data_IF_884340477603
#
_entry.id   IF_884340477603
#
_cell.length_a   1.000
_cell.length_b   1.000
_cell.length_c   1.000
_cell.angle_alpha   90.00
_cell.angle_beta   90.00
_cell.angle_gamma   90.00
#
_symmetry.space_group_name_H-M   'P 1'
#
loop_
_entity.id
_entity.type
_entity.pdbx_description
1 polymer ?
#
# COMPACT_ATOMS: atom_id res chain seq x y z
N UNK A 1 10.12 5.29 6.17
CA UNK A 1 11.27 5.08 5.50
C UNK A 1 11.50 6.22 5.01
N UNK A 2 13.16 6.56 5.57
CA UNK A 2 13.61 7.75 5.18
C UNK A 2 13.85 8.69 3.85
N UNK A 3 13.30 9.72 3.77
CA UNK A 3 12.85 10.70 2.41
C UNK A 3 14.35 10.44 1.68
N UNK A 4 15.59 10.47 2.14
CA UNK A 4 16.73 10.41 1.20
C UNK A 4 16.93 8.70 0.66
N UNK A 5 16.30 7.83 1.52
CA UNK A 5 16.39 6.38 1.02
C UNK A 5 15.54 6.38 -0.31
N UNK A 6 14.47 7.57 -0.61
CA UNK A 6 13.45 6.99 -1.72
C UNK A 6 14.24 7.56 -2.70
N UNK A 7 14.52 9.16 -2.42
CA UNK A 7 15.36 9.73 -3.18
C UNK A 7 16.88 8.69 -3.95
N UNK A 8 17.08 8.34 -2.96
CA UNK A 8 18.80 7.43 -3.68
C UNK A 8 18.31 6.57 -4.37
N UNK A 9 17.36 5.45 -4.11
CA UNK A 9 16.73 4.62 -4.89
C UNK A 9 16.15 4.89 -6.40
N UNK A 10 14.78 6.44 -5.90
CA UNK A 10 14.65 6.24 -7.32
C UNK A 10 15.36 6.59 -8.46
N UNK A 11 16.11 7.20 -8.19
CA UNK A 11 17.67 8.40 -8.79
C UNK A 11 18.32 6.94 -9.48
N UNK A 12 18.81 6.24 -8.53
CA UNK A 12 19.20 4.93 -8.83
C UNK A 12 18.79 4.18 -10.15
N UNK A 13 17.10 3.31 -9.72
CA UNK A 13 16.53 3.35 -10.08
C UNK A 13 16.07 3.50 -11.83
N UNK A 14 15.43 4.43 -11.79
CA UNK A 14 15.71 5.56 -13.54
C UNK A 14 16.53 6.05 -14.03
N UNK A 15 18.04 5.76 -13.49
CA UNK A 15 19.26 6.23 -13.96
C UNK A 15 19.49 7.71 -13.77
N UNK A 16 18.99 8.73 -13.20
CA UNK A 16 19.60 10.35 -13.36
C UNK A 16 20.06 10.71 -13.31
N UNK A 17 20.51 11.48 -13.62
CA UNK A 17 21.89 12.60 -13.72
C UNK A 17 21.53 13.48 -12.69
N UNK A 18 22.91 14.34 -12.47
CA UNK A 18 22.59 15.60 -11.26
C UNK A 18 21.94 16.52 -12.27
N UNK A 19 21.73 16.96 -13.58
CA UNK A 19 21.35 17.53 -14.66
C UNK A 19 19.34 17.20 -14.27
N UNK A 20 19.24 16.05 -13.96
CA UNK A 20 17.85 15.60 -14.30
C UNK A 20 17.36 16.22 -12.49
N UNK A 21 18.19 15.44 -11.41
CA UNK A 21 18.16 15.42 -10.17
C UNK A 21 17.29 17.01 -9.91
N UNK A 22 18.21 17.95 -10.45
CA UNK A 22 18.37 19.37 -9.90
C UNK A 22 16.86 20.32 -10.74
N UNK A 23 16.52 19.41 -12.05
CA UNK A 23 15.34 20.00 -12.77
C UNK A 23 14.06 19.58 -11.87
N UNK A 24 14.26 17.91 -11.44
CA UNK A 24 13.37 17.61 -10.80
C UNK A 24 13.08 18.37 -9.22
N UNK A 25 14.05 18.93 -8.58
CA UNK A 25 14.36 19.08 -7.19
C UNK A 25 14.09 20.60 -7.27
N UNK A 26 13.99 21.02 -8.35
CA UNK A 26 13.93 23.03 -8.18
C UNK A 26 12.80 23.32 -8.60
N UNK A 27 11.80 24.27 -7.84
CA UNK A 27 10.64 24.90 -8.23
C UNK A 27 10.40 26.27 -9.31
N UNK A 28 9.65 26.77 -8.97
CA UNK A 28 9.68 28.03 -9.81
C UNK A 28 11.00 29.30 -9.02
N UNK A 29 10.38 29.14 -7.60
CA UNK A 29 10.70 30.62 -6.67
C UNK A 29 12.36 29.93 -6.12
N UNK A 30 12.86 28.52 -5.94
CA UNK A 30 13.72 27.99 -5.59
C UNK A 30 14.63 27.21 -6.16
N UNK A 31 16.13 27.69 -6.99
CA UNK A 31 16.50 26.50 -7.46
C UNK A 31 17.70 26.03 -6.89
N UNK A 32 17.76 24.68 -7.03
CA UNK A 32 18.58 23.60 -6.08
C UNK A 32 19.81 23.85 -6.97
N UNK A 33 20.97 23.73 -6.11
CA UNK A 33 22.44 23.50 -6.80
C UNK A 33 22.77 21.84 -6.73
N UNK A 34 23.90 21.71 -7.59
CA UNK A 34 24.49 20.40 -7.45
C UNK A 34 25.12 19.96 -6.09
N UNK A 35 25.16 21.18 -5.47
CA UNK A 35 25.80 20.35 -3.81
C UNK A 35 24.80 20.12 -3.26
N UNK A 36 23.81 20.21 -2.69
CA UNK A 36 22.52 19.80 -2.59
C UNK A 36 22.16 18.86 -2.79
N UNK A 37 21.85 18.34 -4.07
CA UNK A 37 21.85 17.24 -4.41
C UNK A 37 22.60 16.05 -4.19
N UNK A 38 24.03 16.43 -4.24
CA UNK A 38 25.33 15.13 -3.33
C UNK A 38 24.85 15.21 -1.90
N UNK A 39 24.66 16.39 -0.89
CA UNK A 39 24.70 16.05 0.43
C UNK A 39 23.25 15.30 0.81
N UNK A 40 22.05 15.50 -0.29
CA UNK A 40 20.98 14.49 -0.04
C UNK A 40 21.11 13.32 -0.45
N UNK A 41 22.13 12.93 -1.19
CA UNK A 41 22.59 11.45 -2.17
C UNK A 41 23.68 10.99 -1.11
N UNK A 42 24.53 11.58 -0.32
CA UNK A 42 25.55 11.33 0.79
C UNK A 42 24.50 9.95 1.55
N UNK A 43 25.48 8.98 2.27
CA UNK A 43 24.95 8.17 3.14
C UNK A 43 25.02 8.32 4.71
N UNK A 44 23.91 8.23 5.12
CA UNK A 44 23.57 8.48 6.44
C UNK A 44 24.62 8.56 7.95
N UNK A 45 25.34 8.11 7.17
CA UNK A 45 26.73 8.11 8.26
C UNK A 45 28.17 9.14 7.91
N UNK A 46 27.89 10.38 6.59
CA UNK A 46 28.76 11.43 6.50
C UNK A 46 28.60 12.48 6.83
N UNK A 47 29.28 13.16 7.06
CA UNK A 47 28.94 14.84 7.99
C UNK A 47 28.66 15.71 7.22
N UNK A 48 28.42 15.47 5.81
CA UNK A 48 28.10 16.63 4.60
C UNK A 48 26.70 16.27 4.66
N UNK A 49 26.16 14.83 5.21
CA UNK A 49 24.32 14.32 4.48
C UNK A 49 23.56 15.51 5.06
N UNK A 50 22.94 16.07 4.56
CA UNK A 50 21.46 16.78 4.77
C UNK A 50 20.78 15.98 4.58
N UNK A 51 19.59 16.21 5.96
CA UNK A 51 17.87 15.59 5.92
C UNK A 51 17.38 15.98 4.73
N UNK A 52 16.78 15.20 3.87
CA UNK A 52 15.66 15.56 2.70
C UNK A 52 14.26 15.75 3.13
N UNK A 53 13.63 17.12 3.83
CA UNK A 53 12.82 16.52 4.26
C UNK A 53 11.55 16.55 3.33
N UNK A 54 10.55 15.87 4.28
CA UNK A 54 8.98 15.35 3.69
C UNK A 54 8.28 16.57 2.04
N UNK A 55 8.21 17.79 2.43
CA UNK A 55 8.03 19.01 1.44
C UNK A 55 9.13 18.75 -0.12
N UNK A 56 10.29 18.95 0.00
CA UNK A 56 11.22 18.19 -0.67
C UNK A 56 10.88 17.03 -1.62
N UNK A 57 10.61 15.41 -0.97
CA UNK A 57 10.36 14.66 -1.37
C UNK A 57 9.06 14.92 -2.33
N UNK A 58 8.26 15.63 -1.89
CA UNK A 58 6.36 16.10 -2.19
C UNK A 58 6.89 16.99 -3.71
N UNK A 59 7.69 17.80 -3.53
CA UNK A 59 8.25 18.36 -4.81
C UNK A 59 8.82 17.61 -5.65
N UNK A 60 9.81 16.95 -4.88
CA UNK A 60 10.66 15.76 -6.17
C UNK A 60 9.66 14.77 -6.93
N UNK A 61 8.69 14.34 -6.11
CA UNK A 61 7.92 13.40 -6.71
C UNK A 61 6.73 14.03 -7.38
N UNK A 62 6.24 15.03 -7.20
CA UNK A 62 5.28 15.74 -7.90
C UNK A 62 5.91 16.40 -9.51
N UNK A 63 7.48 17.17 -9.31
CA UNK A 63 7.90 17.27 -10.79
C UNK A 63 8.38 16.07 -11.62
N UNK A 64 8.22 14.57 -10.83
CA UNK A 64 8.50 13.63 -11.30
C UNK A 64 7.07 13.21 -12.13
N UNK A 65 6.14 13.27 -11.50
CA UNK A 65 4.79 12.82 -12.27
C UNK A 65 4.28 13.99 -13.70
N UNK A 66 4.96 15.46 -13.00
CA UNK A 66 5.03 16.49 -14.93
C UNK A 66 5.75 15.59 -15.48
N UNK A 67 7.13 15.06 -15.17
CA UNK A 67 7.94 15.09 -16.12
C UNK A 67 7.92 13.59 -17.00
N UNK A 68 6.79 12.85 -16.67
CA UNK A 68 6.60 11.63 -16.79
C UNK A 68 5.46 11.56 -17.45
N UNK A 69 4.67 12.43 -17.51
CA UNK A 69 2.95 12.41 -17.90
C UNK A 69 2.67 13.82 -18.46
N UNK A 70 3.91 14.97 -18.76
CA UNK A 70 3.27 16.02 -18.93
C UNK A 70 2.63 16.70 -17.78
N UNK A 71 2.25 18.24 -18.47
CA UNK A 71 1.59 18.66 -17.08
C UNK A 71 0.33 18.45 -17.78
N UNK A 72 -0.31 18.56 -16.44
CA UNK A 72 -1.81 18.73 -16.15
C UNK A 72 -2.56 19.80 -16.45
N UNK A 73 -3.53 20.03 -16.80
CA UNK A 73 -4.48 21.13 -17.39
C UNK A 73 -5.16 21.24 -15.91
N UNK A 74 -4.79 22.48 -15.43
CA UNK A 74 -6.03 22.81 -14.04
C UNK A 74 -5.35 23.10 -12.97
N UNK A 75 -5.49 23.50 -11.81
CA UNK A 75 -4.84 24.15 -10.98
C UNK A 75 -3.79 23.16 -10.18
N UNK A 76 -2.42 23.58 -10.33
CA UNK A 76 -1.08 22.62 -9.79
C UNK A 76 -1.91 22.49 -8.04
N UNK A 77 -1.88 21.05 -7.49
CA UNK A 77 -2.16 20.22 -6.10
C UNK A 77 -1.24 21.36 -5.52
N UNK A 78 -1.97 21.79 -4.00
CA UNK A 78 -0.64 22.67 -3.26
C UNK A 78 0.17 21.32 -2.45
N UNK A 79 1.55 21.58 -2.51
CA UNK A 79 2.40 21.04 -2.05
C UNK A 79 2.43 20.57 -0.49
N UNK A 80 2.51 18.87 -0.52
CA UNK A 80 1.96 18.62 0.82
C UNK A 80 3.49 18.87 1.59
N UNK A 81 3.21 19.58 2.83
CA UNK A 81 3.91 19.58 4.04
C UNK A 81 4.26 18.29 4.51
N UNK A 82 3.60 17.01 4.48
CA UNK A 82 3.85 15.97 5.29
C UNK A 82 3.57 14.85 3.98
N UNK A 83 4.56 14.13 4.28
CA UNK A 83 4.47 12.67 3.33
C UNK A 83 4.76 11.52 3.92
N UNK A 84 3.30 10.63 3.68
CA UNK A 84 3.70 9.46 4.73
C UNK A 84 3.89 8.05 3.02
N UNK A 85 3.82 7.10 2.88
CA UNK A 85 4.64 6.15 2.61
C UNK A 85 2.96 5.73 1.58
N UNK A 86 2.35 5.91 1.72
CA UNK A 86 0.83 6.03 0.55
C UNK A 86 0.83 6.86 0.11
N UNK A 87 1.21 8.43 0.72
CA UNK A 87 0.91 9.47 -0.31
C UNK A 87 2.53 9.32 -1.54
N UNK A 88 3.60 8.77 -1.30
CA UNK A 88 4.77 8.09 -1.84
C UNK A 88 4.84 6.88 -2.54
N UNK A 89 3.59 6.46 -2.13
CA UNK A 89 3.40 4.85 -3.23
C UNK A 89 2.43 5.19 -4.42
N UNK A 90 1.65 6.45 -3.87
CA UNK A 90 -0.05 7.01 -5.03
C UNK A 90 1.00 7.80 -5.82
N UNK A 91 2.11 8.59 -5.49
CA UNK A 91 2.43 9.69 -6.66
C UNK A 91 3.68 8.85 -7.54
N UNK A 92 4.32 7.80 -6.88
CA UNK A 92 5.37 6.61 -7.67
C UNK A 92 4.22 5.95 -8.71
N UNK A 93 2.93 5.46 -8.40
CA UNK A 93 1.91 4.86 -9.29
C UNK A 93 1.54 5.66 -10.12
N UNK A 94 1.01 7.10 -9.99
CA UNK A 94 0.73 7.68 -11.33
C UNK A 94 1.79 8.36 -11.81
N UNK A 95 3.03 8.60 -10.84
CA UNK A 95 4.12 8.98 -12.32
C UNK A 95 4.23 7.71 -13.23
N UNK A 96 4.49 6.71 -13.14
CA UNK A 96 4.84 5.40 -13.75
C UNK A 96 3.64 4.92 -14.59
N UNK A 97 2.55 5.63 -14.59
CA UNK A 97 0.82 5.39 -14.99
C UNK A 97 0.49 3.82 -14.99
N UNK A 98 1.16 3.04 -13.80
CA UNK A 98 0.64 1.69 -12.71
C UNK A 98 -0.94 1.31 -12.77
N UNK A 99 -0.82 0.46 -13.22
CA UNK A 99 -2.30 -0.21 -13.16
C UNK A 99 -2.67 -1.09 -11.67
N UNK A 100 -3.73 -1.62 -11.22
CA UNK A 100 -3.54 -2.10 -9.81
C UNK A 100 -2.54 -4.23 -10.25
N UNK A 101 -2.07 -4.14 -11.63
CA UNK A 101 -1.84 -4.94 -12.27
C UNK A 101 -0.43 -5.22 -12.30
N UNK A 102 -0.01 -4.05 -12.62
CA UNK A 102 1.70 -3.92 -13.24
C UNK A 102 2.05 -3.93 -11.45
N UNK A 103 1.25 -2.89 -10.65
CA UNK A 103 2.22 -3.24 -9.34
C UNK A 103 2.49 -4.24 -8.71
N UNK A 104 1.21 -5.43 -8.72
CA UNK A 104 1.57 -6.70 -8.47
C UNK A 104 2.46 -7.30 -8.94
N UNK A 105 2.46 -7.72 -10.12
CA UNK A 105 3.69 -8.15 -10.49
C UNK A 105 5.05 -7.38 -10.64
N UNK A 106 5.33 -5.89 -10.26
CA UNK A 106 6.52 -5.40 -9.69
C UNK A 106 6.42 -5.91 -7.75
N UNK A 107 5.62 -6.26 -7.22
CA UNK A 107 5.77 -6.50 -5.73
C UNK A 107 6.54 -8.15 -6.19
N UNK A 108 5.74 -8.94 -6.99
CA UNK A 108 6.17 -10.36 -7.21
C UNK A 108 7.45 -10.54 -7.71
N UNK A 109 8.10 -9.73 -8.15
CA UNK A 109 9.74 -9.22 -8.63
C UNK A 109 10.47 -8.99 -7.48
N UNK A 110 9.91 -8.81 -6.43
CA UNK A 110 10.98 -8.63 -4.99
C UNK A 110 10.44 -9.68 -3.85
N UNK A 111 9.38 -11.02 -4.58
CA UNK A 111 9.19 -12.08 -3.99
C UNK A 111 8.38 -11.77 -3.13
N UNK A 112 7.55 -10.82 -3.20
CA UNK A 112 6.28 -9.94 -2.36
C UNK A 112 5.07 -10.71 -3.08
N UNK A 113 4.26 -11.00 -2.16
CA UNK A 113 3.03 -11.64 -2.92
C UNK A 113 1.79 -10.44 -2.35
N UNK A 114 1.02 -9.97 -3.07
CA UNK A 114 -0.35 -9.34 -2.37
C UNK A 114 -1.75 -9.79 -3.24
N UNK A 115 -2.83 -9.39 -2.45
CA UNK A 115 -3.99 -8.98 -3.07
C UNK A 115 -4.28 -7.75 -3.62
N UNK A 116 -5.06 -7.73 -4.98
CA UNK A 116 -5.58 -6.82 -5.39
C UNK A 116 -6.69 -5.83 -4.28
N UNK A 117 -7.09 -6.47 -3.11
CA UNK A 117 -7.94 -5.66 -2.16
C UNK A 117 -6.82 -6.06 -1.04
N UNK A 118 -6.12 -6.01 -0.93
CA UNK A 118 -4.92 -5.59 0.09
C UNK A 118 -4.28 -4.20 -0.36
N UNK A 119 -3.94 -4.37 -2.25
CA UNK A 119 -3.27 -3.18 -2.73
C UNK A 119 -4.23 -1.86 -2.58
N UNK A 120 -5.65 -2.31 -3.00
CA UNK A 120 -6.92 -1.23 -3.25
C UNK A 120 -6.65 -0.41 -1.54
N UNK A 121 -6.53 -0.85 -0.69
CA UNK A 121 -6.54 -0.73 0.61
C UNK A 121 -5.42 0.81 1.02
N UNK A 122 -4.39 0.89 0.16
CA UNK A 122 -3.59 1.68 0.82
C UNK A 122 -3.73 3.10 -0.28
N UNK A 123 -4.71 3.35 -1.09
CA UNK A 123 -4.72 4.01 -2.24
C UNK A 123 -6.35 4.43 -1.56
N UNK A 124 -6.57 4.32 -0.45
CA UNK A 124 -8.23 4.76 0.26
C UNK A 124 -7.68 6.03 0.71
N UNK A 125 -8.94 6.87 1.41
CA UNK A 125 -8.79 8.15 2.03
C UNK A 125 -8.40 7.52 3.51
N UNK A 126 -7.73 8.21 4.12
CA UNK A 126 -7.70 8.08 5.50
C UNK A 126 -9.34 8.14 6.12
N UNK A 127 -9.71 7.70 7.00
CA UNK A 127 -10.74 7.25 8.11
C UNK A 127 -11.61 7.08 6.98
N UNK A 128 -11.33 5.78 6.11
CA UNK A 128 -12.31 4.86 5.44
C UNK A 128 -12.24 3.71 6.00
N UNK A 129 -12.92 2.96 5.93
CA UNK A 129 -13.32 1.40 6.80
C UNK A 129 -12.38 0.61 6.13
N UNK A 130 -11.91 0.39 5.14
CA UNK A 130 -10.75 -0.58 3.85
C UNK A 130 -9.61 0.36 3.74
N UNK A 131 -9.39 1.28 4.70
CA UNK A 131 -7.95 2.43 4.79
C UNK A 131 -7.01 1.12 5.27
N UNK A 132 -5.40 1.53 4.70
CA UNK A 132 -4.76 0.95 5.40
C UNK A 132 -3.32 1.26 5.21
N UNK A 133 -2.56 1.45 6.51
CA UNK A 133 -0.98 2.24 6.16
C UNK A 133 -0.45 1.71 5.46
N UNK A 134 0.60 1.86 4.30
CA UNK A 134 1.93 1.72 3.89
C UNK A 134 2.77 1.52 4.81
N UNK A 135 2.92 -0.03 5.43
CA UNK A 135 4.63 0.03 5.83
C UNK A 135 5.21 0.07 5.51
N UNK A 136 6.33 0.53 5.80
CA UNK A 136 7.67 0.93 5.18
C UNK A 136 8.39 -0.45 4.25
N UNK A 137 7.65 -1.52 4.60
CA UNK A 137 8.41 -2.94 3.62
C UNK A 137 7.84 -3.14 2.50
N UNK A 138 6.77 -2.45 2.38
CA UNK A 138 5.65 -2.48 1.25
C UNK A 138 6.62 -1.94 0.41
N UNK A 139 6.76 -0.60 0.71
CA UNK A 139 7.21 0.50 -0.12
C UNK A 139 8.95 0.13 -0.30
N UNK A 140 9.26 -0.81 0.26
CA UNK A 140 10.92 -1.00 0.17
C UNK A 140 10.76 -1.99 -1.19
N UNK A 141 10.00 -3.02 -1.03
CA UNK A 141 9.40 -4.28 -1.83
C UNK A 141 8.98 -4.22 -3.59
N UNK A 142 8.39 -2.86 -2.90
CA UNK A 142 8.02 -2.02 -4.58
C UNK A 142 9.27 -1.23 -5.15
N UNK A 143 10.45 -0.62 -4.58
CA UNK A 143 11.59 -0.30 -4.96
C UNK A 143 12.29 -0.84 -5.75
N UNK A 144 11.75 -2.12 -5.20
CA UNK A 144 13.40 -2.99 -5.02
C UNK A 144 12.74 -3.93 -6.37
N UNK A 145 11.06 -3.80 -6.58
CA UNK A 145 10.88 -4.80 -7.67
C UNK A 145 11.02 -3.98 -9.26
N UNK A 146 11.02 -2.55 -9.12
CA UNK A 146 11.38 -1.78 -9.81
C UNK A 146 12.83 -1.51 -10.04
N UNK A 147 13.64 -1.70 -9.24
CA UNK A 147 15.06 -1.90 -9.58
C UNK A 147 15.15 -3.36 -10.51
N UNK A 148 14.59 -4.18 -10.21
CA UNK A 148 14.57 -5.54 -10.84
C UNK A 148 14.36 -5.25 -12.59
N UNK A 149 13.04 -4.83 -12.53
CA UNK A 149 13.16 -4.20 -13.88
C UNK A 149 14.12 -3.68 -14.82
N UNK A 150 14.37 -2.32 -13.64
CA UNK A 150 15.07 -1.25 -14.67
C UNK A 150 16.58 -1.34 -14.88
N UNK A 151 16.83 -2.18 -13.88
CA UNK A 151 18.58 -2.46 -13.49
C UNK A 151 18.91 -4.28 -13.08
N UNK A 152 18.46 -4.55 -14.13
CA UNK A 152 18.55 -5.85 -13.76
C UNK A 152 19.95 -6.77 -13.80
N UNK A 153 21.11 -5.98 -14.28
CA UNK A 153 22.62 -5.90 -14.30
C UNK A 153 23.08 -5.42 -13.07
N UNK A 154 22.45 -5.06 -12.74
CA UNK A 154 23.24 -4.14 -10.71
C UNK A 154 22.70 -5.03 -9.82
N UNK A 155 21.98 -5.87 -9.70
CA UNK A 155 21.29 -6.90 -9.25
C UNK A 155 22.49 -8.05 -8.63
N UNK A 156 23.11 -7.70 -7.84
CA UNK A 156 23.87 -8.96 -7.10
C UNK A 156 22.91 -10.19 -7.07
N UNK A 157 23.38 -11.61 -6.77
CA UNK A 157 22.21 -12.24 -7.09
C UNK A 157 22.31 -12.97 -5.37
N UNK A 158 21.78 -11.93 -4.68
CA UNK A 158 21.24 -11.84 -3.04
C UNK A 158 20.11 -13.31 -2.89
N UNK A 159 20.70 -14.46 -2.58
CA UNK A 159 20.11 -15.59 -1.99
C UNK A 159 19.55 -14.78 -0.82
N UNK A 160 18.21 -14.43 -0.74
CA UNK A 160 16.75 -14.01 0.12
C UNK A 160 16.05 -15.09 -0.21
N UNK A 161 17.10 -16.22 0.93
CA UNK A 161 16.39 -17.36 1.25
C UNK A 161 15.59 -16.92 2.79
N UNK A 162 14.80 -16.33 2.60
CA UNK A 162 13.71 -16.20 4.38
C UNK A 162 13.96 -17.96 4.68
N UNK A 163 14.53 -18.45 5.42
CA UNK A 163 14.84 -19.49 5.90
C UNK A 163 13.45 -20.23 6.79
N UNK A 164 12.61 -20.08 6.31
CA UNK A 164 11.20 -20.20 6.58
C UNK A 164 11.52 -21.53 7.66
N UNK A 165 11.32 -21.75 8.69
CA UNK A 165 11.82 -23.48 9.35
C UNK A 165 10.39 -23.94 9.49
N UNK A 166 10.66 -25.23 8.17
CA UNK A 166 9.30 -25.66 7.79
C UNK A 166 9.66 -27.39 8.72
N UNK A 167 9.03 -26.88 9.91
CA UNK A 167 8.52 -28.16 10.59
C UNK A 167 7.91 -29.21 10.47
N UNK A 168 8.49 -29.99 9.50
CA UNK A 168 8.13 -30.79 8.72
C UNK A 168 7.03 -32.15 9.85
N UNK A 169 6.21 -32.79 9.43
CA UNK A 169 5.62 -33.77 10.61
C UNK A 169 6.14 -35.21 10.45
N UNK A 170 6.36 -35.47 11.52
CA UNK A 170 6.53 -37.47 11.70
C UNK A 170 5.40 -38.17 12.45
N UNK A 171 4.94 -39.24 12.02
CA UNK A 171 3.79 -39.85 12.15
C UNK A 171 4.15 -41.44 12.69
N UNK A 172 3.32 -41.74 14.15
CA UNK A 172 3.01 -43.11 14.03
C UNK A 172 3.47 -44.04 14.76
N UNK A 173 3.62 -45.38 15.52
CA UNK A 173 2.00 -45.24 16.46
C UNK A 173 2.51 -46.79 17.21
N UNK A 174 2.36 -46.53 18.48
CA UNK A 174 2.43 -47.27 19.44
C UNK A 174 1.06 -47.84 19.53
N UNK A 175 0.74 -48.45 20.53
CA UNK A 175 -0.74 -49.07 21.46
C UNK A 175 -0.90 -49.78 22.48
N UNK A 176 -1.77 -49.45 23.15
CA UNK A 176 -2.31 -50.05 24.69
C UNK A 176 -2.88 -48.90 25.67
N UNK A 177 -4.00 -49.37 26.02
CA UNK A 177 -5.02 -50.72 26.46
C UNK A 177 -6.85 -50.33 26.40
N UNK A 178 -7.25 -50.60 27.69
CA UNK A 178 -8.43 -50.35 28.51
C UNK A 178 -8.47 -50.97 29.79
N UNK A 179 -9.25 -50.34 30.75
CA UNK A 179 -10.79 -50.22 30.34
C UNK A 179 -11.72 -49.04 31.31
N UNK A 180 -13.00 -48.94 31.62
CA UNK A 180 -13.82 -48.90 30.41
C UNK A 180 -15.19 -48.20 31.51
N UNK A 181 -15.82 -47.33 31.38
CA UNK A 181 -17.37 -46.97 31.76
C UNK A 181 -18.42 -45.90 31.22
N UNK A 182 -19.19 -46.62 30.29
CA UNK A 182 -20.90 -46.79 30.06
C UNK A 182 -21.19 -45.50 30.21
N UNK A 183 -22.37 -45.20 29.51
CA UNK A 183 -23.60 -44.18 28.90
C UNK A 183 -24.52 -44.88 30.11
N UNK A 184 -25.62 -43.96 30.33
CA UNK A 184 -26.37 -43.87 28.76
C UNK A 184 -27.10 -42.05 28.71
N UNK A 185 -27.96 -42.24 28.06
CA UNK A 185 -28.48 -41.18 27.72
C UNK A 185 -30.32 -41.23 27.57
N UNK A 186 -30.96 -40.10 27.73
CA UNK A 186 -32.88 -39.87 27.68
C UNK A 186 -32.87 -38.62 27.75
N UNK A 187 -33.61 -37.97 26.57
CA UNK A 187 -35.10 -38.69 26.29
C UNK A 187 -36.39 -37.51 26.59
N UNK A 188 -37.22 -36.98 25.57
CA UNK A 188 -38.38 -36.08 26.41
C UNK A 188 -39.20 -37.05 26.93
N UNK A 189 -40.22 -35.66 27.59
CA UNK A 189 -41.64 -35.47 27.15
C UNK A 189 -41.64 -34.20 27.08
N UNK A 190 -43.16 -34.07 26.71
CA UNK A 190 -43.80 -32.64 26.57
C UNK A 190 -45.15 -32.57 27.39
N UNK A 191 -45.31 -31.41 27.41
CA UNK A 191 -46.52 -30.98 28.06
C UNK A 191 -47.28 -29.44 27.59
N UNK A 192 -48.50 -28.82 27.42
CA UNK A 192 -48.86 -27.97 27.05
C UNK A 192 -48.84 -26.83 27.87
N UNK A 193 -49.20 -25.47 27.58
CA UNK A 193 -49.25 -24.34 27.96
C UNK A 193 -49.03 -23.32 28.29
N UNK A 194 -50.59 -22.91 27.19
CA UNK A 194 -50.76 -21.42 26.54
C UNK A 194 -51.07 -20.14 27.29
N UNK A 195 -50.65 -19.26 27.31
CA UNK A 195 -51.25 -17.83 27.41
C UNK A 195 -50.80 -16.51 26.70
N UNK A 196 -51.32 -15.64 26.19
CA UNK A 196 -50.71 -14.59 25.20
C UNK A 196 -50.67 -13.37 26.17
N UNK A 197 -49.52 -12.60 25.43
CA UNK A 197 -49.37 -11.46 25.99
C UNK A 197 -48.83 -10.66 24.27
N UNK A 198 -49.49 -9.65 23.85
CA UNK A 198 -49.30 -8.97 22.58
C UNK A 198 -48.25 -7.80 22.76
N UNK A 199 -47.77 -7.23 21.37
CA UNK A 199 -46.54 -6.63 21.17
C UNK A 199 -46.39 -5.20 21.13
N UNK A 200 -45.25 -4.37 21.46
CA UNK A 200 -45.83 -3.40 21.30
C UNK A 200 -44.81 -2.45 19.76
N UNK A 201 -45.30 -1.74 19.20
CA UNK A 201 -45.14 -1.16 17.55
C UNK A 201 -43.77 -0.34 18.15
N UNK A 202 -43.07 -0.49 16.45
CA UNK A 202 -42.02 0.63 16.76
C UNK A 202 -41.44 0.21 14.91
N UNK A 203 -42.18 1.31 14.01
CA UNK A 203 -41.72 2.14 13.23
C UNK A 203 -41.59 0.59 11.84
N UNK A 204 -42.24 1.64 10.42
CA UNK A 204 -41.56 1.12 9.35
C UNK A 204 -40.67 1.26 8.52
N UNK A 205 -40.12 0.85 7.42
CA UNK A 205 -39.44 1.62 6.58
C UNK A 205 -40.43 2.02 5.11
N UNK A 206 -40.63 3.39 5.06
CA UNK A 206 -41.11 3.78 3.73
C UNK A 206 -40.33 4.02 2.47
N UNK A 207 -40.54 3.09 1.91
CA UNK A 207 -40.23 3.34 0.27
C UNK A 207 -41.43 4.15 -0.39
N UNK A 208 -41.14 5.42 -0.79
CA UNK A 208 -42.07 5.62 -2.15
C UNK A 208 -41.44 5.43 -3.59
N UNK A 209 -41.88 5.42 -4.91
CA UNK A 209 -42.08 4.65 -6.21
C UNK A 209 -41.73 5.53 -6.93
N UNK A 210 -41.03 5.92 -7.69
CA UNK A 210 -41.61 6.03 -9.59
C UNK A 210 -42.92 6.55 -10.27
N UNK A 211 -43.20 7.78 -10.72
CA UNK A 211 -44.05 8.11 -11.65
C UNK A 211 -43.51 8.57 -12.56
N UNK A 212 -44.00 8.66 -14.00
CA UNK A 212 -43.63 8.75 -15.18
C UNK A 212 -44.52 10.03 -15.80
N UNK A 213 -44.55 10.61 -16.78
CA UNK A 213 -45.51 11.27 -17.83
C UNK A 213 -46.51 12.28 -17.88
N UNK A 214 -46.21 13.24 -18.25
CA UNK A 214 -47.12 13.74 -19.88
C UNK A 214 -48.17 14.81 -19.20
N UNK A 215 -48.22 15.57 -20.15
CA UNK A 215 -49.34 16.63 -21.40
C UNK A 215 -50.06 18.21 -20.95
N UNK A 216 -49.32 18.96 -21.36
CA UNK A 216 -50.76 19.90 -22.04
C UNK A 216 -50.66 21.09 -20.73
N UNK A 217 -50.04 22.16 -20.46
CA UNK A 217 -50.84 23.57 -21.30
C UNK A 217 -49.88 24.30 -21.71
#
# INVERSE_FOLDING_TARGET
MKSNDILRRVRFIFNFDDSKMIALMSSADEKVTRAQISNWLKRDDDPEQVALTDSQLALFLNNFIESKRGKREGPKPPLEKRLNNNQVFMKMKIALSLQAEDVLDILAKANFKMSKHELSAFFRKPGHKHYRECKDQILRNFLHGLQVIHRPDKIAPSNSTVKTTAKKPSAKKPSAKKPSAKKPSAAKPASEGSSNVAPPAGYQWKKKPDTKSDTDK
#
